data_IF_370918852320
#
_entry.id   IF_370918852320
#
_cell.length_a   1.000
_cell.length_b   1.000
_cell.length_c   1.000
_cell.angle_alpha   90.00
_cell.angle_beta   90.00
_cell.angle_gamma   90.00
#
_symmetry.space_group_name_H-M   'P 1'
#
loop_
_entity.id
_entity.type
_entity.pdbx_description
1 polymer ?
#
# COMPACT_ATOMS: atom_id res chain seq x y z
N UNK A 1 26.92 -10.74 -8.39
CA UNK A 1 25.15 -11.32 -8.63
C UNK A 1 24.31 -10.42 -8.19
N UNK A 2 23.31 -9.93 -9.03
CA UNK A 2 22.02 -8.65 -8.73
C UNK A 2 21.37 -9.10 -7.53
N UNK A 3 21.59 -8.48 -6.40
CA UNK A 3 20.54 -8.84 -5.19
C UNK A 3 18.94 -8.62 -5.84
N UNK A 4 18.32 -9.14 -5.62
CA UNK A 4 17.03 -9.47 -5.60
C UNK A 4 16.18 -8.36 -4.82
N UNK A 5 16.32 -6.80 -5.09
CA UNK A 5 16.09 -6.30 -3.88
C UNK A 5 14.24 -5.60 -4.60
N UNK A 6 13.62 -6.03 -3.60
CA UNK A 6 12.31 -5.71 -3.22
C UNK A 6 12.16 -4.35 -3.03
N UNK A 7 11.10 -3.52 -3.74
CA UNK A 7 10.91 -2.15 -3.11
C UNK A 7 9.20 -1.91 -2.39
N UNK A 8 8.80 -1.74 -1.60
CA UNK A 8 7.92 -1.39 -0.96
C UNK A 8 7.74 0.14 -0.05
N UNK A 9 6.29 0.71 -0.24
CA UNK A 9 5.95 1.77 0.26
C UNK A 9 4.86 1.68 1.01
N UNK A 10 4.13 2.76 1.67
CA UNK A 10 2.36 2.43 2.34
C UNK A 10 2.27 3.59 1.08
N UNK A 11 0.20 3.29 1.38
CA UNK A 11 -0.38 4.00 0.43
C UNK A 11 -1.06 5.21 0.48
N UNK A 12 -0.45 6.25 1.94
CA UNK A 12 -0.15 7.07 2.05
C UNK A 12 1.01 8.11 1.52
N UNK A 13 1.75 7.27 0.96
CA UNK A 13 2.90 8.14 -0.15
C UNK A 13 2.14 8.29 -1.37
N UNK A 14 0.70 8.44 -1.38
CA UNK A 14 0.17 8.72 -2.66
C UNK A 14 0.08 8.64 -4.08
N UNK A 15 1.44 7.25 -4.32
CA UNK A 15 1.83 6.77 -5.23
C UNK A 15 0.58 6.21 -5.91
N UNK A 16 0.09 6.80 -7.41
CA UNK A 16 -0.70 6.01 -8.42
C UNK A 16 -0.35 4.83 -8.61
N UNK A 17 -1.80 3.71 -8.51
CA UNK A 17 -1.64 2.28 -8.52
C UNK A 17 -1.06 1.79 -9.55
N UNK A 18 -1.19 2.91 -10.81
CA UNK A 18 -0.48 2.16 -12.06
C UNK A 18 0.85 2.24 -11.97
N UNK A 19 1.39 3.29 -11.67
CA UNK A 19 2.65 3.25 -11.38
C UNK A 19 3.52 2.51 -10.85
N UNK A 20 2.73 1.53 -9.33
CA UNK A 20 3.10 0.81 -8.52
C UNK A 20 3.41 -0.65 -9.46
N UNK A 21 2.47 -1.04 -9.66
CA UNK A 21 2.39 -2.00 -10.68
C UNK A 21 3.39 -1.55 -11.69
N UNK A 22 3.44 -1.06 -12.89
CA UNK A 22 4.41 -0.99 -13.51
C UNK A 22 6.09 -0.56 -13.36
N UNK A 23 5.88 -0.40 -12.16
CA UNK A 23 7.96 -0.37 -11.10
C UNK A 23 7.91 -1.53 -10.54
N UNK A 24 6.76 -2.10 -10.38
CA UNK A 24 6.81 -3.73 -9.50
C UNK A 24 7.11 -3.55 -8.06
N UNK A 25 6.39 -1.95 -7.78
CA UNK A 25 6.92 -1.47 -5.86
C UNK A 25 5.33 -2.19 -5.39
N UNK A 26 5.58 -2.72 -4.48
CA UNK A 26 4.64 -3.27 -3.45
C UNK A 26 4.23 -1.93 -2.39
N UNK A 27 2.39 -1.80 -2.72
CA UNK A 27 2.10 -0.66 -2.03
C UNK A 27 1.25 -1.60 -0.49
N UNK A 28 1.92 -1.28 0.69
CA UNK A 28 0.68 -1.72 1.61
C UNK A 28 -0.01 -1.03 2.26
N UNK A 29 -0.89 -1.29 2.05
CA UNK A 29 -2.43 -0.73 3.00
C UNK A 29 -1.86 -0.29 4.77
N UNK A 30 -2.24 0.77 5.45
CA UNK A 30 -2.01 1.14 6.64
C UNK A 30 -3.44 0.72 7.27
N UNK A 31 -3.74 0.72 8.85
CA UNK A 31 -5.27 0.33 9.44
C UNK A 31 -5.19 1.77 10.07
N UNK A 32 -6.62 1.76 9.75
CA UNK A 32 -7.11 2.99 10.66
C UNK A 32 -7.76 2.06 11.45
N UNK A 33 -7.87 2.01 13.27
CA UNK A 33 -9.00 1.35 14.60
C UNK A 33 -9.81 2.71 14.90
N UNK A 34 -11.00 2.17 14.46
CA UNK A 34 -12.04 3.00 15.19
C UNK A 34 -13.18 2.10 15.78
N UNK A 35 -14.42 2.59 16.93
CA UNK A 35 -14.81 1.81 17.14
C UNK A 35 -14.50 0.28 17.72
N UNK A 36 -13.52 0.21 18.31
CA UNK A 36 -12.68 -1.14 18.62
C UNK A 36 -12.41 -2.21 17.77
N UNK A 37 -12.60 -1.21 15.87
CA UNK A 37 -12.71 -2.08 15.18
C UNK A 37 -11.87 -1.96 14.11
N UNK A 38 -10.92 -2.59 13.39
CA UNK A 38 -9.13 -2.21 12.54
C UNK A 38 -10.29 -2.34 11.57
N UNK A 39 -9.43 -1.38 10.71
CA UNK A 39 -10.34 -1.62 8.62
C UNK A 39 -9.15 -0.86 8.04
N UNK A 40 -8.86 -1.74 7.00
CA UNK A 40 -7.60 -1.40 5.92
C UNK A 40 -8.19 0.62 5.70
N UNK A 41 -7.08 1.01 5.21
CA UNK A 41 -7.50 2.42 5.11
C UNK A 41 -7.84 2.55 3.71
N UNK A 42 -7.49 1.67 2.95
CA UNK A 42 -8.56 1.35 1.36
C UNK A 42 -9.55 0.88 1.41
N UNK A 43 -9.93 0.59 2.42
CA UNK A 43 -11.66 0.03 2.41
C UNK A 43 -12.17 1.23 2.85
N UNK A 44 -12.84 2.19 1.82
CA UNK A 44 -13.92 3.32 2.14
C UNK A 44 -14.03 3.56 0.51
N UNK A 45 -15.58 3.45 -0.12
CA UNK A 45 -17.04 3.20 0.20
C UNK A 45 -17.73 2.96 -0.55
N UNK A 46 -18.68 1.49 -0.96
CA UNK A 46 -18.92 1.44 -2.28
C UNK A 46 -20.02 2.62 -2.60
#
# INVERSE_FOLDING_TARGET
TMNNIAIMTDTLSGMPKKMAKELNIKLVPLHIITDGKSYEETEVDN
#
